data_IF_241396738531
#
_entry.id   IF_241396738531
#
_cell.length_a   1.000
_cell.length_b   1.000
_cell.length_c   1.000
_cell.angle_alpha   90.00
_cell.angle_beta   90.00
_cell.angle_gamma   90.00
#
_symmetry.space_group_name_H-M   'P 1'
#
loop_
_entity.id
_entity.type
_entity.pdbx_description
1 polymer ?
2 water ?
#
# COMPACT_ATOMS: atom_id res chain seq x y z
N UNK A 2 -9.15 -2.94 1.25
CA UNK A 2 -8.58 -3.48 -0.02
C UNK A 2 -7.28 -4.22 0.23
N UNK A 3 -6.78 -4.87 -0.82
CA UNK A 3 -5.49 -5.56 -0.82
C UNK A 3 -4.76 -5.12 -2.05
N UNK A 4 -3.49 -4.76 -1.90
CA UNK A 4 -2.73 -4.09 -2.96
C UNK A 4 -1.23 -4.34 -2.82
N UNK A 5 -0.47 -4.15 -3.91
CA UNK A 5 1.00 -4.08 -3.78
C UNK A 5 1.40 -2.95 -2.84
N UNK A 6 2.42 -3.20 -2.01
CA UNK A 6 2.88 -2.23 -1.01
C UNK A 6 4.27 -1.73 -1.33
N UNK A 7 4.35 -0.44 -1.67
CA UNK A 7 5.60 0.17 -2.09
C UNK A 7 6.30 0.85 -0.92
N UNK A 8 7.59 0.60 -0.77
CA UNK A 8 8.38 1.29 0.25
C UNK A 8 8.60 2.75 -0.14
N UNK A 9 8.61 3.64 0.85
CA UNK A 9 8.74 5.08 0.60
C UNK A 9 10.16 5.55 0.92
N UNK A 10 10.70 5.08 2.04
CA UNK A 10 12.08 5.37 2.42
C UNK A 10 12.63 4.25 3.32
N UNK A 11 13.97 4.02 3.27
CA UNK A 11 14.61 2.99 4.09
C UNK A 11 14.33 3.17 5.58
N UNK A 12 14.14 2.04 6.27
CA UNK A 12 13.95 2.03 7.72
C UNK A 12 12.50 2.14 8.17
N UNK A 13 11.64 2.54 7.24
CA UNK A 13 10.23 2.76 7.52
C UNK A 13 9.47 1.45 7.30
N UNK A 14 8.65 1.05 8.28
CA UNK A 14 7.87 -0.18 8.12
C UNK A 14 6.54 0.04 7.39
N UNK A 15 6.05 1.27 7.36
CA UNK A 15 4.83 1.61 6.62
C UNK A 15 5.19 2.09 5.24
N UNK A 16 4.58 1.48 4.22
CA UNK A 16 4.75 1.89 2.83
C UNK A 16 3.49 2.56 2.31
N UNK A 17 3.44 2.80 1.00
CA UNK A 17 2.24 3.34 0.36
C UNK A 17 1.66 2.36 -0.65
N UNK A 18 0.36 2.48 -0.89
CA UNK A 18 -0.33 1.59 -1.80
C UNK A 18 -1.46 2.35 -2.47
N UNK A 19 -1.66 2.04 -3.75
CA UNK A 19 -2.66 2.70 -4.57
C UNK A 19 -4.02 2.04 -4.38
N UNK A 20 -4.97 2.80 -3.84
CA UNK A 20 -6.30 2.29 -3.52
C UNK A 20 -7.20 2.13 -4.74
N UNK A 21 -6.83 2.79 -5.84
CA UNK A 21 -7.65 2.78 -7.04
C UNK A 21 -7.14 1.76 -8.04
N UNK A 22 -6.26 2.21 -8.93
CA UNK A 22 -5.68 1.39 -9.98
C UNK A 22 -4.33 1.97 -10.31
N UNK A 23 -3.37 1.08 -10.52
CA UNK A 23 -2.03 1.47 -10.86
C UNK A 23 -1.82 1.24 -12.34
N UNK A 24 -1.36 2.28 -13.03
CA UNK A 24 -0.98 2.16 -14.44
C UNK A 24 0.53 2.29 -14.58
N UNK A 25 1.21 1.16 -14.35
CA UNK A 25 2.65 1.18 -14.13
C UNK A 25 2.81 2.05 -12.88
N UNK A 26 3.47 3.22 -13.02
CA UNK A 26 3.78 4.06 -11.85
C UNK A 26 2.66 4.96 -11.31
N UNK A 27 1.63 5.18 -12.13
CA UNK A 27 0.58 6.17 -11.83
C UNK A 27 -0.65 5.58 -11.12
N UNK A 28 -0.98 6.15 -9.96
CA UNK A 28 -2.19 5.79 -9.22
C UNK A 28 -3.34 6.66 -9.73
N UNK A 29 -4.36 6.02 -10.30
CA UNK A 29 -5.40 6.75 -11.01
C UNK A 29 -6.39 7.42 -10.06
N UNK A 30 -7.09 8.44 -10.56
CA UNK A 30 -8.07 9.19 -9.76
C UNK A 30 -9.22 8.33 -9.26
N UNK A 31 -9.59 7.30 -10.03
CA UNK A 31 -10.71 6.43 -9.70
C UNK A 31 -10.38 4.99 -10.01
N UNK A 32 -11.02 4.07 -9.29
CA UNK A 32 -10.82 2.64 -9.51
C UNK A 32 -11.27 2.20 -10.90
N UNK A 33 -12.20 2.94 -11.50
CA UNK A 33 -12.73 2.58 -12.83
C UNK A 33 -11.96 3.21 -14.00
N UNK A 34 -10.87 3.92 -13.72
CA UNK A 34 -10.01 4.41 -14.79
C UNK A 34 -9.37 3.21 -15.46
N UNK A 35 -8.92 3.40 -16.70
CA UNK A 35 -8.12 2.36 -17.34
C UNK A 35 -6.79 2.96 -17.77
N UNK A 36 -5.85 2.08 -18.10
CA UNK A 36 -4.50 2.49 -18.41
C UNK A 36 -4.32 2.73 -19.90
N UNK A 37 -3.61 3.81 -20.21
CA UNK A 37 -3.23 4.12 -21.59
C UNK A 37 -1.72 4.28 -21.72
N UNK A 38 -1.28 4.37 -22.96
CA UNK A 38 0.09 4.70 -23.27
C UNK A 38 0.06 5.94 -24.15
N UNK A 39 0.74 7.01 -23.72
CA UNK A 39 0.83 8.24 -24.49
C UNK A 39 2.15 8.28 -25.20
N UNK A 40 2.17 8.44 -26.52
CA UNK A 40 3.47 8.50 -27.18
C UNK A 40 4.26 9.67 -26.61
N UNK A 41 5.53 9.44 -26.33
CA UNK A 41 6.49 10.45 -25.83
C UNK A 41 6.31 10.81 -24.36
N UNK A 42 5.24 10.32 -23.72
CA UNK A 42 4.96 10.67 -22.33
C UNK A 42 4.77 9.47 -21.41
N UNK A 43 4.62 8.29 -21.99
CA UNK A 43 4.59 7.07 -21.22
C UNK A 43 3.22 6.64 -20.73
N UNK A 44 3.23 5.79 -19.71
CA UNK A 44 2.03 5.19 -19.14
C UNK A 44 1.20 6.21 -18.38
N UNK A 45 -0.13 6.09 -18.42
CA UNK A 45 -0.99 6.97 -17.68
C UNK A 45 -2.38 6.38 -17.56
N UNK A 46 -3.26 7.14 -16.91
CA UNK A 46 -4.66 6.78 -16.68
C UNK A 46 -5.54 7.58 -17.61
N UNK A 47 -6.64 6.97 -18.01
CA UNK A 47 -7.71 7.67 -18.68
C UNK A 47 -8.96 7.41 -17.84
N UNK A 48 -9.63 8.48 -17.46
CA UNK A 48 -10.71 8.43 -16.47
C UNK A 48 -11.94 9.16 -16.93
N UNK A 49 -13.08 8.71 -16.41
CA UNK A 49 -14.30 9.47 -16.54
C UNK A 49 -14.18 10.69 -15.61
N UNK A 50 -14.23 11.89 -16.21
CA UNK A 50 -14.06 13.18 -15.48
C UNK A 50 -15.30 13.49 -14.67
N UNK B 3 -1.59 -7.89 -2.10
CA UNK B 3 -0.35 -8.42 -1.47
C UNK B 3 -0.21 -8.04 -0.02
N UNK B 4 -0.77 -6.89 0.37
CA UNK B 4 -0.88 -6.53 1.77
C UNK B 4 -2.15 -5.72 1.86
N UNK B 5 -2.80 -5.71 3.03
CA UNK B 5 -3.94 -4.80 3.16
C UNK B 5 -3.56 -3.36 2.88
N UNK B 6 -4.37 -2.67 2.09
CA UNK B 6 -4.16 -1.25 1.82
C UNK B 6 -5.21 -0.43 2.55
N UNK B 7 -4.75 0.39 3.49
CA UNK B 7 -5.64 1.12 4.37
C UNK B 7 -5.74 2.59 3.98
N UNK B 8 -6.95 3.12 4.00
CA UNK B 8 -7.20 4.53 3.68
C UNK B 8 -6.58 5.43 4.74
N UNK B 9 -6.06 6.57 4.29
CA UNK B 9 -5.44 7.55 5.16
C UNK B 9 -6.41 8.71 5.45
N UNK B 10 -6.92 9.32 4.38
CA UNK B 10 -7.89 10.39 4.48
C UNK B 10 -9.04 10.04 3.53
N UNK B 11 -10.28 10.46 3.86
CA UNK B 11 -11.37 10.28 2.90
C UNK B 11 -11.08 11.05 1.63
N UNK B 12 -11.02 10.36 0.49
CA UNK B 12 -10.74 11.02 -0.78
C UNK B 12 -9.40 10.73 -1.43
N UNK B 13 -8.35 10.58 -0.61
CA UNK B 13 -6.98 10.26 -1.07
C UNK B 13 -6.90 8.88 -1.73
N UNK B 14 -6.20 8.81 -2.86
CA UNK B 14 -6.07 7.56 -3.62
C UNK B 14 -4.90 6.69 -3.16
N UNK B 15 -3.93 7.31 -2.48
CA UNK B 15 -2.84 6.58 -1.86
C UNK B 15 -3.21 6.23 -0.44
N UNK B 16 -3.12 4.95 -0.13
CA UNK B 16 -3.30 4.48 1.23
C UNK B 16 -1.97 4.09 1.84
N UNK B 17 -2.03 3.48 3.01
CA UNK B 17 -0.82 3.02 3.69
C UNK B 17 -0.88 1.53 3.88
N UNK B 18 0.30 0.91 3.90
CA UNK B 18 0.36 -0.52 4.07
C UNK B 18 1.59 -0.90 4.86
N UNK B 19 1.49 -2.01 5.57
CA UNK B 19 2.57 -2.47 6.42
C UNK B 19 3.51 -3.40 5.64
N UNK B 20 4.78 -3.00 5.54
CA UNK B 20 5.77 -3.75 4.76
C UNK B 20 6.33 -5.01 5.43
N UNK B 21 6.17 -5.11 6.74
CA UNK B 21 6.80 -6.19 7.50
C UNK B 21 5.75 -7.26 7.79
N UNK B 22 5.07 -7.13 8.92
CA UNK B 22 3.94 -7.99 9.26
C UNK B 22 2.94 -7.15 10.02
N UNK B 23 1.67 -7.31 9.64
CA UNK B 23 0.57 -6.62 10.29
C UNK B 23 -0.14 -7.53 11.29
N UNK B 24 -0.16 -7.10 12.55
CA UNK B 24 -0.80 -7.84 13.63
C UNK B 24 -1.95 -7.03 14.17
N UNK B 25 -3.14 -7.26 13.61
CA UNK B 25 -4.31 -6.40 13.80
C UNK B 25 -3.93 -5.03 13.26
N UNK B 26 -3.86 -4.04 14.15
CA UNK B 26 -3.53 -2.67 13.74
C UNK B 26 -2.05 -2.31 13.85
N UNK B 27 -1.24 -3.25 14.31
CA UNK B 27 0.16 -2.98 14.61
C UNK B 27 1.06 -3.49 13.50
N UNK B 28 1.95 -2.62 13.03
CA UNK B 28 2.92 -2.98 12.02
C UNK B 28 4.27 -3.26 12.67
N UNK B 29 4.74 -4.51 12.55
CA UNK B 29 5.92 -4.99 13.29
C UNK B 29 7.22 -4.33 12.86
N UNK B 30 8.16 -4.23 13.81
CA UNK B 30 9.44 -3.55 13.57
C UNK B 30 10.26 -4.19 12.46
N UNK B 31 10.13 -5.50 12.30
CA UNK B 31 10.93 -6.25 11.33
C UNK B 31 10.10 -7.32 10.64
N UNK B 32 10.60 -7.80 9.51
CA UNK B 32 9.88 -8.81 8.73
C UNK B 32 9.83 -10.16 9.46
N UNK B 33 10.87 -10.44 10.24
CA UNK B 33 10.97 -11.70 10.95
C UNK B 33 10.32 -11.62 12.32
N UNK B 34 9.04 -11.24 12.28
CA UNK B 34 8.17 -11.15 13.44
C UNK B 34 6.91 -11.90 13.07
N UNK B 35 6.33 -12.58 14.05
CA UNK B 35 4.99 -13.16 13.91
C UNK B 35 4.05 -12.50 14.92
N UNK B 36 2.75 -12.78 14.81
CA UNK B 36 1.75 -12.12 15.66
C UNK B 36 1.38 -12.93 16.89
N UNK B 37 1.25 -12.24 18.02
CA UNK B 37 0.71 -12.82 19.25
C UNK B 37 -0.56 -12.10 19.62
N UNK B 38 -1.48 -12.84 20.23
CA UNK B 38 -2.76 -12.30 20.65
C UNK B 38 -3.03 -12.88 22.01
N UNK B 39 -3.69 -12.10 22.86
CA UNK B 39 -4.11 -12.55 24.18
C UNK B 39 -5.56 -12.21 24.36
N UNK B 42 1.23 -8.02 27.86
CA UNK B 42 0.13 -8.64 27.14
C UNK B 42 -0.45 -7.71 26.06
N UNK B 43 -1.63 -8.06 25.54
CA UNK B 43 -2.21 -7.38 24.37
C UNK B 43 -1.68 -7.98 23.08
N UNK B 44 -2.36 -7.73 21.97
CA UNK B 44 -1.84 -8.17 20.69
C UNK B 44 -0.52 -7.48 20.41
N UNK B 45 0.34 -8.15 19.67
CA UNK B 45 1.62 -7.55 19.33
C UNK B 45 2.47 -8.41 18.46
N UNK B 46 3.74 -8.00 18.36
CA UNK B 46 4.72 -8.67 17.51
C UNK B 46 5.70 -9.46 18.34
N UNK B 47 5.96 -10.69 17.90
CA UNK B 47 6.99 -11.54 18.48
C UNK B 47 8.09 -11.68 17.44
N UNK B 48 9.28 -11.14 17.75
CA UNK B 48 10.36 -11.03 16.76
C UNK B 48 11.59 -11.82 17.18
N UNK B 49 12.38 -12.22 16.19
CA UNK B 49 13.61 -12.96 16.46
C UNK B 49 14.53 -12.13 17.34
N UNK B 50 15.09 -12.74 18.39
CA UNK B 50 16.00 -12.05 19.31
C UNK B 50 17.39 -11.78 18.72
#
# INVERSE_FOLDING_TARGET
DVHRPCQSVRPGRVWGKCCLTRLCSTMCCARADCTCVYHTWRGHGCSCVM
DVHRPCQSVRPGRVWGKCCLTRLCSTMCCARADCTCVYHTWRGHGCSCVM
#
